data_IF_697926408663
#
_entry.id   IF_697926408663
#
_cell.length_a   1.000
_cell.length_b   1.000
_cell.length_c   1.000
_cell.angle_alpha   90.00
_cell.angle_beta   90.00
_cell.angle_gamma   90.00
#
_symmetry.space_group_name_H-M   'P 1'
#
loop_
_entity.id
_entity.type
_entity.pdbx_description
1 polymer ?
#
# COMPACT_ATOMS: atom_id res chain seq x y z
N UNK A 1 -12.91 -9.59 14.65
CA UNK A 1 -12.84 -8.31 14.06
C UNK A 1 -11.75 -8.20 13.54
N UNK A 2 -11.87 -7.95 11.61
CA UNK A 2 -10.59 -7.85 10.76
C UNK A 2 -11.78 -7.80 9.31
N UNK A 3 -12.57 -7.02 9.11
CA UNK A 3 -13.39 -7.59 7.75
C UNK A 3 -12.89 -6.39 6.81
N UNK A 4 -12.36 -5.03 7.22
CA UNK A 4 -12.27 -4.12 6.47
C UNK A 4 -11.34 -3.59 5.01
N UNK A 5 -10.33 -4.55 4.99
CA UNK A 5 -9.66 -4.60 3.82
C UNK A 5 -9.82 -5.73 2.47
N UNK A 6 -10.95 -5.83 2.73
CA UNK A 6 -11.00 -6.69 1.48
C UNK A 6 -11.87 -6.41 0.78
N UNK A 7 -12.29 -4.57 0.77
CA UNK A 7 -12.60 -3.77 -0.22
C UNK A 7 -12.43 -2.73 -0.68
N UNK A 8 -11.04 -2.30 -0.27
CA UNK A 8 -10.22 -1.12 -0.43
C UNK A 8 -8.98 -1.25 -0.98
N UNK A 9 -8.72 -0.15 -1.53
CA UNK A 9 -7.01 -0.63 -2.64
C UNK A 9 -6.34 -0.96 -1.08
N UNK A 10 -5.36 -2.11 -1.32
CA UNK A 10 -4.70 -2.66 -0.48
C UNK A 10 -3.20 -1.62 -0.46
N UNK A 11 -2.54 -1.39 0.47
CA UNK A 11 -1.56 -0.24 0.55
C UNK A 11 -0.65 -0.58 -0.30
N UNK A 12 -0.34 -2.08 -1.10
CA UNK A 12 0.30 -2.39 -2.41
C UNK A 12 -0.06 -1.00 -3.47
N UNK A 13 -1.44 -0.73 -3.78
CA UNK A 13 -1.28 0.08 -4.70
C UNK A 13 -0.50 1.29 -4.41
N UNK A 14 -0.35 1.53 -3.13
CA UNK A 14 0.16 2.99 -2.78
C UNK A 14 1.77 2.96 -3.69
N UNK A 15 2.56 1.38 -2.95
CA UNK A 15 4.01 1.26 -3.66
C UNK A 15 3.87 0.84 -4.86
N UNK A 16 2.83 0.74 -5.61
CA UNK A 16 2.69 0.51 -7.11
C UNK A 16 2.90 1.87 -7.42
N UNK A 17 1.88 2.58 -6.99
CA UNK A 17 1.94 4.06 -7.50
C UNK A 17 2.62 4.34 -7.44
N UNK A 18 3.31 4.70 -5.99
CA UNK A 18 4.72 5.26 -6.04
C UNK A 18 5.46 4.71 -6.84
N UNK A 19 5.80 3.43 -7.20
CA UNK A 19 6.90 3.36 -8.14
C UNK A 19 6.67 3.69 -9.83
N UNK A 20 5.34 3.65 -10.15
CA UNK A 20 5.54 3.94 -11.55
C UNK A 20 5.44 5.53 -11.42
N UNK A 21 4.91 6.30 -10.07
CA UNK A 21 5.60 7.63 -10.72
C UNK A 21 6.50 7.99 -10.18
N UNK A 22 7.76 7.71 -9.46
CA UNK A 22 9.34 7.79 -9.64
C UNK A 22 9.68 7.14 -11.29
N UNK A 23 9.00 6.49 -11.67
CA UNK A 23 9.49 5.57 -12.82
C UNK A 23 8.83 6.66 -13.83
N UNK A 24 8.07 7.32 -13.34
CA UNK A 24 7.73 8.35 -14.69
C UNK A 24 8.02 9.76 -14.79
N UNK A 25 8.63 9.68 -13.45
CA UNK A 25 9.58 11.12 -13.08
C UNK A 25 7.88 12.06 -12.91
N UNK A 26 6.53 11.80 -12.47
CA UNK A 26 5.35 12.17 -11.99
C UNK A 26 5.32 12.50 -10.85
N UNK A 27 4.24 13.87 -10.47
CA UNK A 27 3.50 14.10 -9.10
C UNK A 27 3.51 12.82 -8.40
N UNK A 28 3.61 12.74 -7.31
CA UNK A 28 3.07 11.58 -6.30
C UNK A 28 2.01 11.79 -5.74
N UNK A 29 1.61 12.76 -5.74
CA UNK A 29 -0.22 13.57 -4.97
C UNK A 29 -1.39 12.14 -5.39
N UNK A 30 -1.00 11.45 -6.48
CA UNK A 30 -2.25 10.30 -6.65
C UNK A 30 -2.26 9.38 -5.88
N UNK A 31 -0.59 9.16 -5.10
CA UNK A 31 -0.04 8.35 -4.38
C UNK A 31 -0.57 8.68 -3.01
N UNK A 32 -0.64 9.69 -2.81
CA UNK A 32 -0.99 9.90 -1.14
C UNK A 32 -2.25 10.03 -1.01
N UNK A 33 -3.52 9.85 -1.61
CA UNK A 33 -4.44 9.62 -1.38
C UNK A 33 -5.13 8.35 -0.72
N UNK A 34 -4.30 7.04 -1.61
CA UNK A 34 -3.73 5.70 -1.10
C UNK A 34 -3.05 5.26 0.41
N UNK A 35 -2.27 6.25 0.51
CA UNK A 35 -1.65 6.55 1.94
C UNK A 35 -2.78 6.54 3.38
N UNK A 36 -2.97 7.95 2.90
CA UNK A 36 -4.95 8.20 3.25
C UNK A 36 -5.62 7.48 3.76
N UNK A 37 -6.14 6.46 2.56
CA UNK A 37 -7.27 5.77 2.65
C UNK A 37 -6.88 4.13 3.85
N UNK A 38 -5.40 3.90 3.52
CA UNK A 38 -5.13 2.40 3.96
C UNK A 38 -4.71 2.58 5.33
N UNK A 39 -4.55 4.11 5.79
CA UNK A 39 -4.11 4.50 7.17
C UNK A 39 -5.06 4.47 8.32
N UNK A 40 -6.21 5.01 7.74
CA UNK A 40 -7.54 5.16 8.03
C UNK A 40 -8.45 3.87 8.37
N UNK A 41 -7.98 3.05 7.27
CA UNK A 41 -9.23 1.95 7.39
C UNK A 41 -8.60 0.39 7.74
N UNK A 42 -7.56 0.13 7.83
CA UNK A 42 -6.26 -1.13 8.27
C UNK A 42 -5.58 -0.83 9.73
N UNK A 43 -5.40 -1.26 10.36
CA UNK A 43 -5.10 -1.39 11.84
C UNK A 43 -3.49 -1.14 11.98
N UNK A 44 -2.99 -0.43 12.52
CA UNK A 44 -1.22 -0.34 12.49
C UNK A 44 -0.52 -1.53 12.22
N UNK A 45 -1.05 -2.66 13.40
CA UNK A 45 -0.68 -4.17 13.00
C UNK A 45 -0.53 -4.91 11.46
N UNK A 46 -1.27 -4.92 10.73
CA UNK A 46 -1.62 -5.35 10.06
C UNK A 46 -0.12 -4.31 8.80
N UNK A 47 -0.21 -3.34 8.93
CA UNK A 47 0.68 -2.25 8.14
C UNK A 47 2.02 -3.18 8.37
N UNK A 48 2.10 -3.17 9.65
CA UNK A 48 3.36 -3.72 10.26
C UNK A 48 3.83 -5.00 9.39
N UNK A 49 3.08 -6.00 9.41
CA UNK A 49 3.64 -7.52 8.97
C UNK A 49 2.96 -6.97 7.29
N UNK A 50 2.82 -6.14 6.78
CA UNK A 50 2.62 -5.84 5.33
C UNK A 50 3.97 -5.53 5.10
N UNK A 51 4.76 -4.47 5.71
CA UNK A 51 5.83 -3.79 5.14
C UNK A 51 7.15 -5.02 5.15
N UNK A 52 6.73 -6.05 6.66
CA UNK A 52 7.64 -6.77 6.79
C UNK A 52 7.78 -7.56 5.18
N UNK A 53 6.51 -8.41 4.80
CA UNK A 53 6.22 -9.00 3.21
C UNK A 53 6.92 -8.13 2.73
N UNK A 54 7.00 -7.31 2.11
CA UNK A 54 7.49 -5.95 1.14
C UNK A 54 8.99 -6.30 1.16
N UNK A 55 9.67 -5.89 2.57
CA UNK A 55 11.10 -6.17 2.86
C UNK A 55 11.91 -7.41 2.68
N UNK A 56 10.66 -8.22 2.94
CA UNK A 56 11.33 -9.96 2.98
C UNK A 56 11.12 -10.19 1.23
N UNK A 57 10.61 -9.68 0.29
CA UNK A 57 10.10 -10.11 -0.96
C UNK A 57 9.12 -11.51 -1.44
N UNK A 58 8.87 -11.48 0.23
CA UNK A 58 7.77 -12.77 -0.17
C UNK A 58 6.95 -12.28 -0.40
N UNK A 59 5.94 -10.72 -0.42
CA UNK A 59 4.84 -10.71 -0.93
C UNK A 59 4.36 -11.02 -2.11
N UNK A 60 3.16 -11.76 -2.22
CA UNK A 60 2.64 -12.55 -3.64
C UNK A 60 2.19 -11.49 -4.65
N UNK A 61 1.83 -10.46 -4.24
CA UNK A 61 1.41 -9.74 -5.46
C UNK A 61 2.86 -8.85 -6.09
N UNK A 62 2.19 -8.52 -7.43
CA UNK A 62 3.44 -7.84 -8.33
C UNK A 62 3.36 -6.29 -7.82
N UNK A 63 4.31 -5.47 -7.51
CA UNK A 63 4.51 -4.26 -6.80
C UNK A 63 5.00 -3.70 -7.92
#
# INVERSE_FOLDING_TARGET
MGVACRVTPPPTDYHRCLKTRTRRGKSTQPCEYYYRVYHSLCPTSWVESWNEQIKNGTFAGKI
#
